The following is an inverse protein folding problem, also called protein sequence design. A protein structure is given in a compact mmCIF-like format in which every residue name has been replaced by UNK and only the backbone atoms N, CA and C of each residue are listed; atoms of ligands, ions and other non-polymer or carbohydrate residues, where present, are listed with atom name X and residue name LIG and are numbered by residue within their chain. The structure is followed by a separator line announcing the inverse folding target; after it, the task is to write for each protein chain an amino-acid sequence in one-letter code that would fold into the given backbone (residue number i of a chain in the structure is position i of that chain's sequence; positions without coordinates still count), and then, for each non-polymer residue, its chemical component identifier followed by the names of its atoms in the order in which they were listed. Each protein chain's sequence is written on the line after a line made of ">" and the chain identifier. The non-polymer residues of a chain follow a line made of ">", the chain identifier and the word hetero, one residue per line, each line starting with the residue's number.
data_IF_297983578587
#
_entry.id   IF_297983578587
#
_cell.length_a   1.000
_cell.length_b   1.000
_cell.length_c   1.000
_cell.angle_alpha   90.00
_cell.angle_beta   90.00
_cell.angle_gamma   90.00
#
_symmetry.space_group_name_H-M   'P 1'
#
loop_
_entity.id
_entity.type
_entity.pdbx_description
1 polymer ?
#
# COMPACT_ATOMS: atom_id res chain seq x y z
N UNK A 1 9.79 -14.73 0.11
CA UNK A 1 9.05 -15.59 0.50
C UNK A 1 7.45 -14.70 0.21
N UNK A 2 6.60 -15.43 -0.03
CA UNK A 2 5.25 -14.66 -0.30
C UNK A 2 4.61 -14.97 0.68
N UNK A 3 3.90 -14.01 1.23
CA UNK A 3 2.77 -14.26 2.41
C UNK A 3 1.62 -14.11 2.60
N UNK A 4 0.97 -13.46 1.23
CA UNK A 4 -0.65 -13.37 1.00
C UNK A 4 -0.88 -12.95 -0.76
N UNK A 5 -2.17 -13.27 -0.95
CA UNK A 5 -1.97 -12.64 -2.31
C UNK A 5 -4.08 -12.48 -2.38
N UNK A 6 -4.05 -11.34 -3.21
CA UNK A 6 -5.43 -10.68 -3.28
C UNK A 6 -6.49 -11.86 -3.43
N UNK A 7 -7.67 -11.67 -3.80
CA UNK A 7 -8.24 -12.28 -4.44
C UNK A 7 -9.27 -12.71 -5.30
N UNK A 8 -8.30 -11.59 -6.33
CA UNK A 8 -8.46 -11.87 -7.78
C UNK A 8 -6.97 -12.16 -8.27
N UNK A 9 -6.05 -12.64 -7.59
CA UNK A 9 -4.72 -13.02 -7.70
C UNK A 9 -3.97 -12.19 -8.10
N UNK A 10 -3.97 -10.83 -8.52
CA UNK A 10 -3.36 -9.72 -9.21
C UNK A 10 -2.48 -9.26 -8.41
N UNK A 11 -2.52 -9.47 -6.75
CA UNK A 11 -1.51 -8.73 -6.21
C UNK A 11 -0.86 -9.77 -5.11
N UNK A 12 0.45 -9.91 -5.08
CA UNK A 12 0.94 -11.08 -3.80
C UNK A 12 2.09 -10.28 -3.52
N UNK A 13 2.02 -10.30 -1.98
CA UNK A 13 2.63 -9.49 -0.61
C UNK A 13 3.70 -11.06 0.25
N UNK A 14 5.33 -10.21 0.34
CA UNK A 14 5.38 -11.45 1.00
C UNK A 14 7.10 -10.08 1.60
N UNK A 15 8.19 -11.14 1.58
CA UNK A 15 9.23 -10.53 2.05
C UNK A 15 10.38 -10.82 1.05
N UNK A 16 11.30 -10.03 0.60
CA UNK A 16 12.55 -10.28 0.22
C UNK A 16 13.60 -9.77 1.07
N UNK A 17 14.93 -10.09 0.73
CA UNK A 17 16.49 -10.15 0.85
C UNK A 17 17.41 -8.92 -0.06
N UNK A 18 17.22 -8.00 0.29
CA UNK A 18 17.99 -6.85 -0.35
C UNK A 18 18.96 -6.52 0.55
N UNK A 19 20.18 -6.50 -0.08
CA UNK A 19 21.50 -6.27 0.28
C UNK A 19 22.14 -6.24 2.03
N UNK A 20 21.18 -7.88 2.37
CA UNK A 20 20.97 -8.60 3.34
C UNK A 20 19.90 -8.03 4.68
N UNK A 21 19.32 -6.76 4.28
CA UNK A 21 17.94 -6.25 4.78
C UNK A 21 16.66 -7.16 4.43
N UNK A 22 15.94 -8.16 5.40
CA UNK A 22 14.52 -8.24 5.17
C UNK A 22 13.60 -7.21 4.87
N UNK A 23 13.34 -6.96 3.53
CA UNK A 23 11.77 -5.96 2.92
C UNK A 23 10.54 -6.33 2.58
N UNK A 24 9.67 -5.96 3.17
CA UNK A 24 8.27 -5.81 2.13
C UNK A 24 7.98 -5.78 0.96
N UNK A 25 7.51 -6.80 0.24
CA UNK A 25 7.26 -5.91 -1.50
C UNK A 25 6.06 -6.47 -1.50
N UNK A 26 5.82 -6.06 -2.57
CA UNK A 26 4.32 -5.98 -3.44
C UNK A 26 4.54 -6.70 -4.62
N UNK A 27 4.20 -7.66 -5.65
CA UNK A 27 4.48 -8.29 -6.71
C UNK A 27 2.97 -7.68 -7.57
N UNK A 28 2.57 -7.36 -8.69
CA UNK A 28 1.84 -7.43 -10.02
C UNK A 28 2.35 -7.82 -10.82
N UNK A 29 1.77 -8.08 -11.70
CA UNK A 29 1.71 -8.37 -13.50
C UNK A 29 2.37 -7.66 -14.19
N UNK A 30 1.68 -6.61 -13.58
CA UNK A 30 1.59 -5.27 -14.69
C UNK A 30 3.00 -4.64 -14.35
N UNK A 31 4.04 -4.48 -12.98
CA UNK A 31 4.66 -3.62 -12.32
C UNK A 31 5.75 -4.36 -12.19
N UNK A 32 5.74 -5.72 -12.00
CA UNK A 32 6.31 -6.71 -11.52
C UNK A 32 6.87 -6.52 -9.56
N UNK A 33 8.06 -6.80 -8.91
CA UNK A 33 8.09 -6.60 -7.79
C UNK A 33 8.78 -5.00 -7.59
N UNK A 34 7.83 -4.65 -6.37
CA UNK A 34 8.07 -3.30 -6.08
C UNK A 34 8.75 -3.47 -4.19
N UNK A 35 9.51 -2.86 -4.03
CA UNK A 35 10.04 -2.46 -2.57
C UNK A 35 8.95 -1.72 -1.87
N UNK A 36 8.22 -1.71 -0.79
CA UNK A 36 7.52 -1.10 0.12
C UNK A 36 7.89 0.31 0.65
N UNK A 37 9.19 -0.19 0.79
CA UNK A 37 10.25 0.69 1.50
C UNK A 37 10.24 1.87 0.57
N UNK A 38 10.52 1.79 -0.46
CA UNK A 38 10.75 2.97 -1.70
C UNK A 38 9.53 3.61 -1.97
N UNK A 39 8.30 2.91 -2.19
CA UNK A 39 7.22 3.62 -2.39
C UNK A 39 6.58 4.23 -1.33
N UNK A 40 6.53 3.72 -0.10
CA UNK A 40 5.84 4.66 0.49
C UNK A 40 6.82 5.38 1.82
N UNK A 41 8.11 5.24 1.41
CA UNK A 41 8.93 6.48 1.98
C UNK A 41 8.73 7.94 2.74
N UNK A 42 8.26 8.10 2.08
CA UNK A 42 7.67 9.07 2.74
C UNK A 42 6.63 9.10 4.09
N UNK A 43 5.85 8.30 4.32
CA UNK A 43 5.46 7.33 5.18
C UNK A 43 5.91 7.51 6.47
N UNK A 44 7.55 7.23 5.91
CA UNK A 44 8.58 6.81 7.20
C UNK A 44 9.23 7.28 7.87
N UNK A 45 9.14 7.56 9.33
CA UNK A 45 10.45 8.06 10.08
C UNK A 45 11.21 7.94 9.60
N UNK A 46 12.46 8.65 9.31
CA UNK A 46 13.96 8.42 9.08
C UNK A 46 14.65 6.88 10.08
N UNK A 47 14.84 6.21 9.36
CA UNK A 47 15.31 4.94 9.81
C UNK A 47 14.38 3.89 9.73
N UNK A 48 13.49 3.91 9.94
CA UNK A 48 12.33 2.86 10.30
C UNK A 48 12.16 2.27 8.61
N UNK A 49 11.77 1.24 8.84
CA UNK A 49 11.22 0.09 7.69
C UNK A 49 10.75 -0.56 7.77
N UNK A 50 9.95 -1.53 6.35
CA UNK A 50 8.53 -2.20 6.44
C UNK A 50 9.82 -3.38 6.43
N UNK A 51 9.69 -4.71 6.90
CA UNK A 51 10.26 -5.53 7.04
C UNK A 51 9.79 -7.00 6.30
N UNK A 52 8.31 -6.89 6.76
CA UNK A 52 7.45 -8.03 6.10
C UNK A 52 6.22 -7.79 6.04
N UNK A 53 5.71 -8.00 4.17
CA UNK A 53 3.83 -8.05 4.37
C UNK A 53 3.52 -9.24 4.70
N UNK A 54 2.70 -9.56 6.10
CA UNK A 54 2.11 -10.98 6.34
C UNK A 54 0.73 -11.22 5.62
N UNK A 55 0.12 -10.39 4.72
CA UNK A 55 -1.47 -9.96 4.73
C UNK A 55 -1.74 -9.12 3.85
N UNK A 56 -2.68 -8.82 2.59
CA UNK A 56 -3.34 -7.92 2.21
C UNK A 56 -4.98 -8.51 2.23
N UNK A 57 -5.62 -7.40 2.31
CA UNK A 57 -7.20 -7.29 1.77
C UNK A 57 -7.54 -7.82 0.72
N UNK A 58 -8.86 -8.18 0.16
CA UNK A 58 -9.44 -9.42 -0.98
C UNK A 58 -9.16 -8.04 -2.06
N UNK A 59 -9.67 -6.75 -2.07
CA UNK A 59 -9.48 -5.88 -3.03
C UNK A 59 -7.81 -5.04 -3.04
N UNK A 60 -6.33 -5.84 -2.34
CA UNK A 60 -5.35 -5.34 -2.26
C UNK A 60 -4.57 -4.42 -1.65
N UNK A 61 -6.06 -3.35 -1.55
CA UNK A 61 -5.80 -1.94 -0.52
C UNK A 61 -5.38 -1.96 0.37
N UNK A 62 -5.30 -2.76 1.55
CA UNK A 62 -4.44 -2.76 2.56
C UNK A 62 -3.58 -3.52 2.92
N UNK A 63 -2.38 -3.68 3.30
CA UNK A 63 -0.98 -4.59 3.41
C UNK A 63 -0.96 -4.57 5.14
N UNK A 64 -0.80 -5.07 5.44
CA UNK A 64 -0.51 -5.28 6.76
C UNK A 64 0.81 -6.68 7.61
N UNK A 65 1.40 -6.32 8.91
CA UNK A 65 2.96 -6.49 8.24
C UNK A 65 3.41 -5.81 9.74
N UNK A 66 5.01 -6.59 10.06
CA UNK A 66 6.10 -6.33 10.95
C UNK A 66 7.36 -5.20 9.80
N UNK A 67 7.47 -4.22 10.95
CA UNK A 67 8.15 -3.11 10.73
C UNK A 67 9.58 -2.33 11.46
N UNK A 68 10.30 -2.34 11.29
CA UNK A 68 10.80 -1.51 12.35
C UNK A 68 10.55 0.01 12.10
N UNK A 69 10.41 0.17 13.56
CA UNK A 69 9.80 1.89 14.02
C UNK A 69 10.97 2.39 14.97
N UNK A 70 11.58 3.38 13.72
CA UNK A 70 12.84 4.39 14.44
C UNK A 70 12.70 5.17 15.52
N UNK A 71 10.51 5.46 15.73
CA UNK A 71 10.65 6.57 16.75
C UNK A 71 10.75 5.83 18.06
N UNK A 72 10.51 4.58 17.93
CA UNK A 72 9.96 3.82 19.04
C UNK A 72 11.15 2.92 19.66
N UNK A 73 12.34 2.30 18.59
CA UNK A 73 13.05 2.02 18.59
C UNK A 73 12.40 -0.06 18.98
N UNK A 74 11.25 -0.14 18.17
CA UNK A 74 11.05 -1.31 18.19
C UNK A 74 10.30 -2.33 16.76
N UNK A 75 10.70 -3.41 17.06
CA UNK A 75 9.43 -4.31 16.11
C UNK A 75 7.56 -4.02 15.80
N UNK A 76 7.18 -3.09 15.38
CA UNK A 76 5.82 -3.28 15.63
C UNK A 76 5.08 -3.81 14.44
N UNK A 77 3.48 -3.92 14.55
CA UNK A 77 3.10 -4.10 13.43
C UNK A 77 2.53 -3.19 12.99
N UNK A 78 2.14 -3.30 11.64
CA UNK A 78 1.96 -1.97 10.79
C UNK A 78 0.74 -2.47 10.11
N UNK A 79 0.01 -1.31 9.28
CA UNK A 79 -1.13 -1.25 8.11
C UNK A 79 -0.54 -0.05 7.28
N UNK A 80 -1.00 -0.83 5.98
CA UNK A 80 -0.43 0.31 5.24
C UNK A 80 -1.71 0.68 3.77
N UNK A 81 -2.14 1.77 3.72
CA UNK A 81 -3.23 2.17 2.67
C UNK A 81 -2.49 1.78 1.50
N UNK A 82 -2.33 0.94 0.23
CA UNK A 82 -1.73 1.27 -0.88
C UNK A 82 -2.49 2.84 -1.78
N UNK A 83 -3.24 3.29 -1.25
CA UNK A 83 -3.63 4.30 -2.24
C UNK A 83 -2.61 5.27 -1.90
N UNK A 84 -2.41 6.09 -2.94
CA UNK A 84 -1.31 7.21 -2.46
C UNK A 84 -2.03 8.46 -2.68
N UNK A 85 -2.07 9.73 -1.11
CA UNK A 85 -2.56 10.79 -1.29
C UNK A 85 -2.34 11.81 -1.61
N UNK A 86 -2.39 11.62 -3.56
CA UNK A 86 -3.44 12.46 -4.08
C UNK A 86 -4.15 11.91 -4.99
N UNK A 87 -4.50 10.67 -4.71
CA UNK A 87 -5.56 10.13 -5.48
C UNK A 87 -6.73 9.99 -4.76
N UNK A 88 -6.89 9.60 -3.26
CA UNK A 88 -7.87 10.09 -2.64
C UNK A 88 -8.50 11.17 -3.08
N UNK A 89 -8.06 12.74 -3.27
CA UNK A 89 -8.51 13.61 -3.41
C UNK A 89 -9.24 13.73 -4.77
N UNK A 90 -8.48 13.33 -5.22
CA UNK A 90 -9.48 12.77 -6.86
C UNK A 90 -10.46 12.12 -7.02
N UNK A 91 -10.27 11.43 -6.25
CA UNK A 91 -12.12 10.46 -6.34
C UNK A 91 -13.25 11.33 -5.74
N UNK A 92 -12.88 11.90 -4.86
CA UNK A 92 -13.89 13.03 -4.73
C UNK A 92 -14.42 13.85 -5.61
N UNK A 93 -13.89 14.66 -6.28
CA UNK A 93 -13.99 15.39 -8.01
C UNK A 93 -14.55 14.83 -8.74
N UNK A 94 -15.18 13.50 -9.34
CA UNK A 94 -16.00 12.73 -10.51
C UNK A 94 -17.50 12.65 -9.68
N UNK A 95 -17.30 12.81 -8.62
CA UNK A 95 -18.36 12.17 -8.03
C UNK A 95 -19.87 13.82 -7.85
N UNK A 96 -18.97 15.22 -8.15
CA UNK A 96 -19.93 15.92 -7.52
C UNK A 96 -20.25 16.56 -9.26
N UNK A 97 -19.70 16.17 -10.30
CA UNK A 97 -19.97 16.45 -11.52
C UNK A 97 -21.03 15.87 -12.07
N UNK A 98 -21.38 14.67 -11.83
CA UNK A 98 -22.45 14.04 -11.98
C UNK A 98 -23.88 14.50 -11.34
N UNK A 99 -23.76 15.66 -10.22
CA UNK A 99 -25.17 15.62 -9.70
C UNK A 99 -25.99 17.19 -10.33
N UNK A 100 -25.08 17.61 -11.26
CA UNK A 100 -25.70 19.34 -11.65
C UNK A 100 -26.47 19.64 -13.11
N UNK A 101 -26.71 18.25 -13.45
CA UNK A 101 -27.26 17.70 -15.65
C UNK A 101 -28.74 17.47 -15.24
N UNK A 102 -29.13 17.39 -13.71
CA UNK A 102 -30.69 17.22 -14.34
C UNK A 102 -31.82 18.84 -13.40
N UNK A 103 -32.00 19.82 -13.83
CA UNK A 103 -32.85 20.90 -14.03
C UNK A 103 -32.76 21.81 -14.68
N UNK A 104 -33.60 21.73 -15.69
CA UNK A 104 -34.20 22.84 -15.91
C UNK A 104 -35.05 22.22 -17.55
N UNK A 105 -36.48 21.80 -17.98
CA UNK A 105 -37.14 22.14 -18.74
C UNK A 105 -38.64 22.85 -18.57
N UNK A 106 -38.56 24.14 -18.96
CA UNK A 106 -39.60 24.91 -19.31
C UNK A 106 -39.31 25.88 -20.63
#
# INVERSE_FOLDING_TARGET
>A
MASGVSADGSVVVGYAYTSGQQRAFRWTSAGGMEDLNSTYASLLTNGSSLGEARALSPDGRYIVGWGYNAATLRVEAYLLDTVPEPASLLALGVGLAGLLRRRRRW
#
